data_IF_449192018330
#
_entry.id   IF_449192018330
#
_cell.length_a   1.000
_cell.length_b   1.000
_cell.length_c   1.000
_cell.angle_alpha   90.00
_cell.angle_beta   90.00
_cell.angle_gamma   90.00
#
_symmetry.space_group_name_H-M   'P 1'
#
loop_
_entity.id
_entity.type
_entity.pdbx_description
1 polymer ?
#
# COMPACT_ATOMS: atom_id res chain seq x y z
N UNK A 1 -14.92 -47.01 4.68
CA UNK A 1 -15.79 -46.38 3.30
C UNK A 1 -15.04 -45.90 2.45
N UNK A 2 -14.18 -46.57 1.39
CA UNK A 2 -14.27 -46.06 0.20
C UNK A 2 -13.29 -44.62 -0.58
N UNK A 3 -12.07 -44.85 -0.37
CA UNK A 3 -11.08 -43.85 -1.58
C UNK A 3 -11.73 -43.83 -2.94
N UNK A 4 -12.38 -43.02 -3.14
CA UNK A 4 -12.42 -42.76 -4.71
C UNK A 4 -13.06 -41.28 -5.23
N UNK A 5 -12.69 -40.57 -5.02
CA UNK A 5 -13.25 -39.20 -5.38
C UNK A 5 -12.16 -38.32 -6.14
N UNK A 6 -11.88 -38.51 -6.94
CA UNK A 6 -11.00 -37.67 -8.54
C UNK A 6 -10.72 -36.19 -7.74
N UNK A 7 -9.05 -36.25 -7.79
CA UNK A 7 -8.56 -35.37 -7.99
C UNK A 7 -8.46 -35.10 -9.62
N UNK A 8 -8.87 -33.55 -9.97
CA UNK A 8 -9.18 -33.00 -10.96
C UNK A 8 -7.51 -32.61 -11.10
N UNK A 9 -6.60 -33.09 -11.84
CA UNK A 9 -5.04 -32.03 -11.18
C UNK A 9 -5.51 -31.17 -12.47
N UNK A 10 -5.46 -29.85 -12.39
CA UNK A 10 -5.99 -28.45 -12.63
C UNK A 10 -4.47 -28.03 -13.24
N UNK A 11 -4.39 -27.49 -14.05
CA UNK A 11 -3.39 -27.44 -14.99
C UNK A 11 -3.02 -26.41 -14.23
N UNK A 12 -1.17 -25.69 -14.44
CA UNK A 12 -0.83 -24.37 -13.77
C UNK A 12 -1.41 -23.47 -15.01
N UNK A 13 -2.12 -23.60 -15.76
CA UNK A 13 -2.29 -22.56 -17.10
C UNK A 13 -3.92 -22.42 -16.67
N UNK A 14 -4.54 -23.00 -15.98
CA UNK A 14 -5.76 -23.02 -15.68
C UNK A 14 -5.90 -22.50 -14.26
N UNK A 15 -4.86 -22.34 -13.52
CA UNK A 15 -4.46 -21.40 -12.01
C UNK A 15 -4.37 -19.93 -12.49
N UNK A 16 -3.50 -19.93 -13.84
CA UNK A 16 -3.03 -18.89 -14.34
C UNK A 16 -4.05 -18.38 -14.56
N UNK A 17 -4.79 -18.35 -15.60
CA UNK A 17 -6.27 -17.88 -16.15
C UNK A 17 -7.37 -17.52 -14.73
N UNK A 18 -7.18 -18.42 -14.36
CA UNK A 18 -8.52 -18.23 -12.95
C UNK A 18 -8.18 -16.83 -12.22
N UNK A 19 -6.57 -16.56 -11.77
CA UNK A 19 -6.24 -15.56 -11.28
C UNK A 19 -6.13 -15.07 -11.44
N UNK A 20 -6.00 -14.40 -13.17
CA UNK A 20 -6.00 -12.93 -13.80
C UNK A 20 -7.44 -12.59 -13.83
N UNK A 21 -8.60 -14.01 -13.95
CA UNK A 21 -9.87 -13.45 -14.18
C UNK A 21 -10.42 -13.21 -12.66
N UNK A 22 -10.46 -13.63 -11.47
CA UNK A 22 -10.18 -13.19 -10.25
C UNK A 22 -9.56 -11.33 -10.21
N UNK A 23 -8.58 -11.62 -11.07
CA UNK A 23 -8.12 -10.21 -10.77
C UNK A 23 -8.54 -8.88 -11.25
N UNK A 24 -8.93 -9.24 -12.72
CA UNK A 24 -9.85 -8.49 -13.40
C UNK A 24 -11.32 -8.27 -12.49
N UNK A 25 -12.32 -9.35 -12.03
CA UNK A 25 -13.24 -8.95 -11.33
C UNK A 25 -12.75 -7.99 -10.08
N UNK A 26 -11.41 -7.81 -9.43
CA UNK A 26 -11.20 -6.77 -8.10
C UNK A 26 -10.95 -5.45 -8.99
N UNK A 27 -10.14 -5.62 -9.84
CA UNK A 27 -9.97 -4.35 -10.89
C UNK A 27 -11.28 -3.77 -11.35
N UNK A 28 -12.18 -4.13 -11.37
CA UNK A 28 -13.51 -3.74 -12.27
C UNK A 28 -14.24 -3.84 -10.98
N UNK A 29 -14.72 -3.47 -9.97
CA UNK A 29 -15.65 -3.45 -9.14
C UNK A 29 -16.79 -3.25 -9.77
N UNK A 30 -17.47 -4.21 -8.99
CA UNK A 30 -18.94 -4.85 -9.65
C UNK A 30 -19.65 -3.46 -9.78
N UNK A 31 -19.52 -2.99 -11.29
CA UNK A 31 -20.38 -1.57 -11.81
C UNK A 31 -21.99 -2.19 -11.90
N UNK A 32 -22.43 -2.00 -10.56
CA UNK A 32 -24.04 -2.28 -10.48
C UNK A 32 -24.49 -0.66 -11.16
N UNK A 33 -25.03 -0.98 -12.39
CA UNK A 33 -25.74 0.26 -13.58
C UNK A 33 -27.15 0.66 -12.83
N UNK A 34 -27.01 0.68 -11.99
CA UNK A 34 -28.65 1.69 -11.48
C UNK A 34 -28.44 3.12 -11.98
N UNK A 35 -29.63 3.92 -12.76
CA UNK A 35 -29.67 4.99 -12.58
C UNK A 35 -29.62 6.60 -11.61
N UNK A 36 -28.52 6.88 -11.69
CA UNK A 36 -28.64 8.11 -11.38
C UNK A 36 -28.64 9.38 -12.37
N UNK A 37 -29.60 10.13 -12.44
CA UNK A 37 -29.67 11.49 -13.55
C UNK A 37 -28.65 12.02 -13.24
N UNK A 38 -27.94 13.00 -14.86
CA UNK A 38 -26.50 13.73 -15.09
C UNK A 38 -27.40 14.80 -14.65
N UNK A 39 -27.24 15.27 -13.44
CA UNK A 39 -27.07 17.01 -12.82
C UNK A 39 -26.21 17.93 -13.82
N UNK A 40 -26.67 18.57 -14.72
CA UNK A 40 -25.93 19.47 -15.75
C UNK A 40 -25.44 20.35 -14.92
N UNK A 41 -23.81 20.48 -14.42
CA UNK A 41 -23.52 21.58 -13.56
C UNK A 41 -22.93 22.55 -14.74
N UNK A 42 -24.03 23.54 -13.85
CA UNK A 42 -24.41 25.12 -15.04
C UNK A 42 -23.26 25.85 -15.01
N UNK A 43 -22.26 25.86 -14.19
CA UNK A 43 -21.25 26.55 -13.49
C UNK A 43 -20.16 26.81 -14.53
N UNK A 44 -19.58 27.12 -15.58
CA UNK A 44 -19.04 27.78 -16.36
C UNK A 44 -17.58 28.31 -15.73
N UNK A 45 -16.55 27.67 -14.68
CA UNK A 45 -15.82 27.85 -14.56
C UNK A 45 -14.77 26.82 -14.88
N UNK A 46 -13.60 27.10 -15.40
CA UNK A 46 -12.36 26.74 -15.56
C UNK A 46 -12.48 25.38 -14.97
N UNK A 47 -12.27 24.34 -15.66
CA UNK A 47 -11.99 23.22 -15.34
C UNK A 47 -10.03 23.30 -14.54
N UNK A 48 -9.78 23.93 -14.97
CA UNK A 48 -7.90 24.75 -14.22
C UNK A 48 -8.71 24.87 -12.52
N UNK A 49 -9.38 26.14 -12.56
CA UNK A 49 -9.88 26.56 -11.25
C UNK A 49 -10.34 25.36 -10.05
N UNK A 50 -11.40 25.11 -10.76
CA UNK A 50 -12.57 23.88 -10.14
C UNK A 50 -11.34 22.44 -9.53
N UNK A 51 -9.97 22.48 -10.13
CA UNK A 51 -9.71 21.43 -9.80
C UNK A 51 -7.86 21.38 -9.49
N UNK A 52 -7.52 23.01 -9.92
CA UNK A 52 -6.52 23.93 -9.05
C UNK A 52 -4.94 23.21 -10.41
N UNK A 53 -5.79 22.72 -11.63
CA UNK A 53 -4.67 22.44 -12.47
C UNK A 53 -3.41 23.50 -12.71
N UNK A 54 -2.10 23.45 -12.22
CA UNK A 54 -1.34 24.27 -12.65
C UNK A 54 -0.64 24.78 -11.37
N UNK A 55 -1.35 24.87 -10.31
CA UNK A 55 -0.54 25.33 -9.24
C UNK A 55 -0.07 24.46 -8.30
N UNK A 56 0.11 24.61 -7.05
CA UNK A 56 0.97 23.61 -6.63
C UNK A 56 -0.36 22.16 -6.06
N UNK A 57 -0.70 21.81 -6.88
CA UNK A 57 -1.75 20.31 -6.96
C UNK A 57 -2.41 20.56 -5.70
N UNK A 58 -1.59 20.76 -4.52
CA UNK A 58 -2.57 20.52 -2.79
C UNK A 58 -3.49 22.14 -2.56
N UNK A 59 -2.85 23.17 -2.93
CA UNK A 59 -3.79 24.57 -2.89
C UNK A 59 -5.40 23.67 -3.19
N UNK A 60 -6.23 24.19 -1.87
CA UNK A 60 -7.33 24.13 -2.15
C UNK A 60 -7.83 25.08 -2.52
N UNK A 61 -9.33 25.10 -3.30
CA UNK A 61 -9.75 26.42 -4.05
C UNK A 61 -10.16 27.65 -2.77
N UNK A 62 -10.26 26.89 -1.76
CA UNK A 62 -10.49 28.00 -1.01
C UNK A 62 -9.68 27.20 0.63
N UNK A 63 -8.64 28.12 0.99
CA UNK A 63 -7.58 27.86 2.14
C UNK A 63 -7.99 27.44 3.25
N UNK A 64 -9.40 27.72 3.49
CA UNK A 64 -10.27 27.28 4.86
C UNK A 64 -11.06 26.16 4.50
N UNK A 65 -10.91 25.34 3.61
CA UNK A 65 -11.91 23.98 3.16
C UNK A 65 -11.90 22.89 4.35
N UNK A 66 -10.65 22.66 4.89
CA UNK A 66 -10.02 21.47 5.81
C UNK A 66 -10.49 21.57 7.19
N UNK A 67 -10.62 23.20 7.42
CA UNK A 67 -11.54 23.41 8.68
C UNK A 67 -12.51 23.25 8.78
N UNK A 68 -13.51 23.71 7.59
CA UNK A 68 -14.66 24.33 7.33
C UNK A 68 -15.19 22.53 7.12
N UNK A 69 -14.54 21.35 6.55
CA UNK A 69 -14.59 20.37 6.45
C UNK A 69 -15.11 19.53 7.86
N UNK A 70 -14.09 20.09 8.69
CA UNK A 70 -13.59 19.15 9.65
C UNK A 70 -13.53 20.08 10.94
N UNK A 71 -14.79 21.07 11.65
CA UNK A 71 -14.42 21.87 12.35
C UNK A 71 -14.42 21.25 13.99
N UNK A 72 -14.37 20.02 14.00
CA UNK A 72 -14.48 19.03 15.41
C UNK A 72 -12.99 19.21 15.71
N UNK A 73 -12.01 19.18 14.23
CA UNK A 73 -10.81 18.80 14.76
C UNK A 73 -10.25 20.60 14.79
N UNK A 74 -10.77 21.00 14.05
CA UNK A 74 -10.36 22.77 13.96
C UNK A 74 -11.25 23.71 14.89
N UNK A 75 -11.16 23.38 15.68
CA UNK A 75 -12.28 24.53 17.10
C UNK A 75 -12.18 25.81 16.62
N UNK A 76 -10.44 26.40 16.59
CA UNK A 76 -10.26 27.69 15.97
C UNK A 76 -10.30 27.87 14.84
N UNK A 77 -11.10 27.37 13.77
CA UNK A 77 -11.00 27.08 12.15
C UNK A 77 -9.55 27.36 11.94
N UNK A 78 -8.36 27.61 12.65
CA UNK A 78 -7.42 27.56 12.38
C UNK A 78 -5.97 26.18 11.96
N UNK A 79 -4.85 26.50 11.41
CA UNK A 79 -3.79 25.21 11.03
C UNK A 79 -4.20 24.63 9.94
N UNK A 80 -4.65 25.12 9.09
CA UNK A 80 -5.06 24.52 7.27
C UNK A 80 -3.60 24.29 6.83
N UNK A 81 -3.35 23.23 6.32
CA UNK A 81 -2.54 22.94 5.37
C UNK A 81 -2.21 24.57 4.86
N UNK A 82 -3.07 25.07 3.67
CA UNK A 82 -2.78 26.38 2.84
C UNK A 82 -2.68 28.02 3.30
N UNK A 83 -2.79 27.92 5.48
CA UNK A 83 -2.49 29.13 5.84
C UNK A 83 -0.98 29.51 5.83
N UNK A 84 -0.95 30.73 5.84
CA UNK A 84 0.34 31.36 5.91
C UNK A 84 1.01 31.20 6.67
N UNK A 85 2.14 30.84 7.04
CA UNK A 85 3.32 30.38 8.16
C UNK A 85 4.79 30.89 7.69
N UNK A 86 5.03 31.36 9.38
CA UNK A 86 6.69 32.06 8.79
C UNK A 86 7.56 30.61 8.30
N UNK A 87 7.03 29.37 9.10
CA UNK A 87 8.02 28.12 7.82
C UNK A 87 7.06 27.51 7.16
N UNK A 88 7.57 27.44 5.66
CA UNK A 88 6.50 26.82 5.13
C UNK A 88 6.86 25.19 4.90
N UNK A 89 6.17 24.38 5.18
CA UNK A 89 5.43 23.08 5.26
C UNK A 89 5.14 22.30 4.07
N UNK A 90 5.75 21.26 3.89
CA UNK A 90 6.04 20.24 2.53
C UNK A 90 4.41 19.87 3.01
N UNK A 91 3.73 19.03 1.96
CA UNK A 91 2.34 18.46 2.39
C UNK A 91 2.90 17.14 3.28
N UNK A 92 3.90 16.28 3.06
CA UNK A 92 4.44 15.32 3.70
C UNK A 92 4.62 15.42 4.84
N UNK A 93 5.35 16.77 5.29
CA UNK A 93 5.50 16.85 6.60
C UNK A 93 4.45 17.55 7.40
N UNK A 94 3.42 18.37 6.54
CA UNK A 94 2.42 18.74 7.06
C UNK A 94 1.47 17.52 7.52
N UNK A 95 0.83 16.32 6.88
CA UNK A 95 0.34 14.90 6.93
C UNK A 95 0.95 14.18 8.39
N UNK A 96 2.36 14.36 8.43
CA UNK A 96 3.25 14.13 9.70
C UNK A 96 3.10 14.48 10.90
N UNK A 97 3.13 15.96 10.80
CA UNK A 97 2.70 16.47 12.28
C UNK A 97 1.25 16.42 12.55
N UNK A 98 0.60 15.95 11.63
CA UNK A 98 -0.90 15.59 11.99
C UNK A 98 -1.15 14.84 12.44
N UNK A 99 -0.72 13.35 11.94
CA UNK A 99 -1.06 12.24 12.08
C UNK A 99 -0.16 11.88 13.20
N UNK A 100 1.15 12.31 13.33
CA UNK A 100 2.11 11.86 14.35
C UNK A 100 2.59 12.53 15.68
N UNK A 101 1.77 13.97 15.50
CA UNK A 101 2.23 14.68 16.75
C UNK A 101 1.43 14.05 18.17
N UNK A 102 1.80 14.65 18.93
CA UNK A 102 1.19 14.37 20.37
C UNK A 102 -0.25 14.53 20.86
N UNK A 103 -0.66 15.96 20.03
CA UNK A 103 -2.25 16.37 19.87
C UNK A 103 -2.70 15.01 18.56
N UNK A 104 -3.45 14.36 19.30
CA UNK A 104 -3.79 12.85 19.04
C UNK A 104 -5.48 12.89 18.49
N UNK A 105 -6.17 14.44 18.05
CA UNK A 105 -7.02 14.49 17.47
C UNK A 105 -7.42 14.01 16.22
N UNK A 106 -6.54 14.20 15.64
CA UNK A 106 -6.36 13.64 14.12
C UNK A 106 -6.39 12.28 13.51
N UNK A 107 -5.27 11.65 14.23
CA UNK A 107 -5.09 10.65 14.45
C UNK A 107 -6.20 9.12 14.12
N UNK A 108 -7.29 9.22 14.98
CA UNK A 108 -8.58 8.87 15.27
C UNK A 108 -9.34 8.78 14.48
N UNK A 109 -8.78 9.87 13.66
CA UNK A 109 -10.71 10.48 12.71
C UNK A 109 -10.71 9.80 11.32
N UNK A 110 -10.88 8.21 11.59
CA UNK A 110 -10.73 8.12 9.73
C UNK A 110 -11.36 8.45 8.88
N UNK A 111 -12.09 9.46 8.68
CA UNK A 111 -12.61 10.25 7.48
C UNK A 111 -11.42 11.58 7.40
N UNK A 112 -10.80 11.76 8.13
CA UNK A 112 -9.47 13.14 7.88
C UNK A 112 -8.49 12.21 7.48
N UNK A 113 -7.89 10.97 7.90
CA UNK A 113 -6.93 10.40 7.36
C UNK A 113 -7.31 9.83 5.46
N UNK A 114 -8.75 9.27 5.10
CA UNK A 114 -8.94 9.56 3.81
C UNK A 114 -9.12 10.23 3.45
N UNK A 115 -9.40 12.02 3.47
CA UNK A 115 -9.23 13.15 3.37
C UNK A 115 -7.67 13.36 3.10
N UNK A 116 -6.86 13.34 3.59
CA UNK A 116 -5.38 13.04 3.70
C UNK A 116 -4.84 12.53 2.69
N UNK A 117 -5.26 11.14 2.19
CA UNK A 117 -5.19 9.84 1.39
C UNK A 117 -5.64 10.72 0.07
N UNK A 118 -6.74 10.80 -0.33
CA UNK A 118 -7.39 11.26 -1.54
C UNK A 118 -6.23 12.60 -1.80
N UNK A 119 -6.19 13.72 -1.01
CA UNK A 119 -5.61 14.84 -1.44
C UNK A 119 -3.96 14.33 -2.32
N UNK A 120 -3.31 13.62 -1.07
CA UNK A 120 -1.97 12.61 -1.79
C UNK A 120 -1.73 12.68 -2.93
N UNK A 121 -3.20 11.47 -3.27
CA UNK A 121 -3.38 10.24 -4.56
C UNK A 121 -3.88 11.37 -5.46
N UNK A 122 -4.48 12.39 -5.47
CA UNK A 122 -4.57 13.58 -6.67
C UNK A 122 -3.26 13.99 -6.71
N UNK A 123 -2.44 14.77 -5.90
CA UNK A 123 -1.22 15.09 -6.27
C UNK A 123 -0.11 14.67 -6.99
N UNK A 124 0.02 13.37 -6.09
CA UNK A 124 0.75 12.28 -6.68
C UNK A 124 0.50 11.95 -8.66
N UNK A 125 -1.09 11.70 -8.82
CA UNK A 125 -1.52 11.59 -10.50
C UNK A 125 -1.11 12.63 -11.01
N UNK A 126 -1.94 14.18 -10.36
CA UNK A 126 -1.38 15.19 -11.29
C UNK A 126 0.39 15.30 -11.80
N UNK A 127 0.98 15.04 -10.57
CA UNK A 127 2.36 15.46 -10.60
C UNK A 127 2.57 14.69 -11.83
N UNK A 128 2.21 13.24 -11.32
CA UNK A 128 2.81 12.17 -12.77
C UNK A 128 1.82 12.44 -14.29
N UNK A 129 0.78 12.93 -14.50
CA UNK A 129 0.16 13.61 -15.68
C UNK A 129 1.07 15.08 -16.19
N UNK A 130 1.67 15.69 -15.37
CA UNK A 130 2.21 16.83 -15.70
C UNK A 130 3.86 16.61 -16.32
N UNK A 131 4.39 15.71 -15.99
CA UNK A 131 5.72 14.76 -16.22
C UNK A 131 5.46 14.20 -17.30
N UNK A 132 4.26 13.36 -17.66
CA UNK A 132 3.90 12.29 -18.80
C UNK A 132 3.91 13.27 -19.99
N UNK A 133 3.05 14.62 -19.98
CA UNK A 133 2.73 15.43 -20.70
C UNK A 133 4.20 16.47 -21.45
N UNK A 134 5.28 16.33 -19.99
CA UNK A 134 6.35 17.14 -20.53
C UNK A 134 7.35 16.37 -21.34
N UNK A 135 7.53 15.11 -21.37
CA UNK A 135 8.88 13.97 -21.22
C UNK A 135 8.05 13.85 -22.28
N UNK A 136 7.09 12.67 -22.33
CA UNK A 136 6.52 11.76 -22.90
C UNK A 136 5.43 11.81 -24.06
N UNK A 137 4.93 12.74 -23.79
CA UNK A 137 3.62 12.93 -24.94
C UNK A 137 3.85 14.11 -25.30
N UNK A 138 4.67 14.89 -26.62
CA UNK A 138 5.04 15.81 -27.02
C UNK A 138 3.36 16.43 -27.94
N UNK A 139 2.18 16.89 -27.25
CA UNK A 139 1.43 17.19 -27.68
C UNK A 139 0.93 18.37 -26.85
N UNK A 140 0.84 19.25 -27.92
CA UNK A 140 0.13 20.57 -27.44
C UNK A 140 -1.26 20.72 -27.50
N UNK A 141 -1.60 21.85 -26.57
CA UNK A 141 -3.20 21.91 -25.57
C UNK A 141 -4.25 21.88 -27.09
N UNK A 142 -4.47 21.87 -28.46
CA UNK A 142 -5.34 21.36 -29.02
C UNK A 142 -5.19 19.72 -29.69
N UNK A 143 -4.13 18.96 -29.60
CA UNK A 143 -3.67 17.62 -29.48
C UNK A 143 -4.45 16.82 -28.28
N UNK A 144 -4.38 17.28 -26.89
CA UNK A 144 -4.84 16.54 -26.05
C UNK A 144 -6.94 16.49 -26.24
N UNK A 145 -7.23 17.48 -26.63
CA UNK A 145 -9.00 17.85 -27.13
C UNK A 145 -9.17 16.44 -27.97
N UNK A 146 -8.29 16.43 -28.86
CA UNK A 146 -8.77 15.08 -29.96
C UNK A 146 -9.18 14.14 -28.99
N UNK A 147 -10.68 13.18 -29.62
CA UNK A 147 -10.93 12.46 -29.22
C UNK A 147 -10.06 10.89 -29.64
N UNK A 148 -9.35 11.06 -30.89
CA UNK A 148 -9.26 10.22 -31.35
C UNK A 148 -7.85 9.89 -31.01
N UNK A 149 -6.72 10.62 -30.51
CA UNK A 149 -5.70 10.66 -30.25
C UNK A 149 -5.65 10.45 -28.66
N UNK A 150 -6.58 10.87 -27.72
CA UNK A 150 -6.89 10.01 -26.55
C UNK A 150 -7.28 8.72 -26.54
N UNK A 151 -7.83 8.33 -27.27
CA UNK A 151 -8.09 7.15 -27.49
C UNK A 151 -6.79 6.14 -28.01
N UNK A 152 -6.23 6.46 -28.62
CA UNK A 152 -4.82 6.12 -29.09
C UNK A 152 -3.91 5.75 -27.83
N UNK A 153 -3.35 6.85 -27.37
CA UNK A 153 -2.78 6.84 -26.05
C UNK A 153 -3.36 6.21 -24.95
N UNK A 154 -4.81 5.74 -24.64
CA UNK A 154 -5.59 4.76 -23.71
C UNK A 154 -4.64 3.55 -24.23
N UNK A 155 -5.21 3.17 -25.39
CA UNK A 155 -4.88 1.89 -25.88
C UNK A 155 -3.55 1.60 -25.57
N UNK A 156 -2.26 2.30 -25.05
CA UNK A 156 -1.19 2.28 -25.19
C UNK A 156 -0.65 2.57 -23.90
N UNK A 157 -1.76 2.12 -22.90
CA UNK A 157 -1.62 2.65 -21.15
C UNK A 157 -1.05 4.05 -20.95
N UNK A 158 -0.40 4.71 -21.80
CA UNK A 158 0.04 5.86 -21.35
C UNK A 158 -0.45 7.26 -20.63
N UNK A 159 -1.48 6.72 -20.75
CA UNK A 159 -2.41 8.30 -19.73
C UNK A 159 -2.53 7.36 -18.34
N UNK A 160 -2.50 5.76 -18.16
CA UNK A 160 -2.66 5.30 -17.46
C UNK A 160 -1.12 5.20 -16.34
N UNK A 161 -0.34 5.29 -16.89
CA UNK A 161 1.31 5.05 -16.61
C UNK A 161 1.22 6.23 -15.09
N UNK A 162 0.95 7.16 -14.95
CA UNK A 162 0.86 8.09 -13.85
C UNK A 162 0.13 7.40 -12.35
N UNK A 163 -0.55 6.36 -13.05
CA UNK A 163 -1.49 6.02 -11.56
C UNK A 163 -0.10 5.09 -11.13
N UNK A 164 0.91 4.27 -11.34
CA UNK A 164 1.87 3.59 -10.97
C UNK A 164 2.42 4.19 -9.69
N UNK A 165 2.13 5.79 -9.47
CA UNK A 165 2.40 6.39 -7.96
C UNK A 165 1.23 6.39 -6.90
N UNK A 166 0.27 5.87 -7.58
CA UNK A 166 -0.92 5.33 -6.39
C UNK A 166 -0.93 3.92 -6.03
N UNK A 167 -0.84 4.22 -5.01
CA UNK A 167 -0.73 2.49 -3.80
C UNK A 167 -1.68 1.81 -4.34
N UNK A 168 -1.79 0.45 -4.06
CA UNK A 168 -3.06 -0.10 -4.84
C UNK A 168 -4.11 -0.18 -6.13
N UNK A 169 -3.32 0.85 -7.08
CA UNK A 169 -3.94 1.22 -8.43
C UNK A 169 -3.25 -0.26 -9.14
N UNK A 170 -3.87 -0.82 -10.58
CA UNK A 170 -3.31 -1.64 -11.04
C UNK A 170 -2.31 -1.47 -11.63
N UNK A 171 -1.60 -0.18 -12.34
CA UNK A 171 -0.98 0.15 -12.34
C UNK A 171 0.16 0.03 -11.55
N UNK A 172 0.25 0.14 -10.17
CA UNK A 172 0.93 0.34 -9.21
C UNK A 172 1.64 -1.33 -8.77
N UNK A 173 0.61 -2.13 -9.20
CA UNK A 173 0.86 -3.58 -8.70
C UNK A 173 1.56 -4.48 -10.16
N UNK A 174 1.41 -3.74 -11.27
CA UNK A 174 1.98 -4.33 -12.58
C UNK A 174 3.28 -3.70 -12.57
N UNK A 175 3.61 -2.64 -11.91
CA UNK A 175 4.92 -2.35 -12.00
C UNK A 175 6.26 -3.19 -10.89
N UNK A 176 5.10 -3.31 -9.70
CA UNK A 176 5.37 -3.99 -8.90
C UNK A 176 6.20 -5.82 -8.95
N UNK A 177 5.37 -5.96 -9.93
CA UNK A 177 4.98 -7.35 -10.73
C UNK A 177 6.54 -7.93 -11.52
N UNK A 178 6.25 -6.78 -12.25
CA UNK A 178 7.69 -6.38 -13.21
C UNK A 178 8.65 -6.23 -12.80
N UNK A 179 8.73 -5.61 -11.30
CA UNK A 179 10.30 -5.54 -10.79
C UNK A 179 10.52 -6.31 -10.27
N UNK A 180 9.66 -7.40 -9.50
CA UNK A 180 9.84 -8.82 -9.22
C UNK A 180 10.52 -9.53 -9.95
N UNK A 181 9.80 -9.81 -10.96
CA UNK A 181 10.45 -10.32 -12.61
C UNK A 181 11.66 -10.50 -12.70
N UNK A 182 12.52 -8.58 -12.76
CA UNK A 182 13.22 -8.69 -13.15
C UNK A 182 14.52 -8.40 -12.16
N UNK A 183 13.94 -8.65 -10.67
CA UNK A 183 15.13 -9.03 -9.63
C UNK A 183 15.48 -11.02 -10.20
N UNK A 184 14.07 -11.81 -10.86
CA UNK A 184 14.18 -13.04 -10.20
C UNK A 184 15.03 -13.46 -11.81
N UNK A 185 14.48 -12.54 -12.76
CA UNK A 185 15.72 -12.56 -13.64
C UNK A 185 17.48 -12.41 -13.99
N UNK A 186 17.23 -11.40 -13.03
CA UNK A 186 18.99 -10.59 -13.19
C UNK A 186 20.14 -11.81 -11.95
N UNK A 187 18.81 -11.62 -11.37
CA UNK A 187 19.71 -12.07 -9.74
C UNK A 187 19.37 -13.81 -9.38
N UNK A 188 18.12 -14.16 -9.88
CA UNK A 188 18.11 -16.10 -9.89
C UNK A 188 16.90 -15.70 -8.68
N UNK A 189 16.02 -16.96 -8.49
CA UNK A 189 15.36 -17.74 -7.79
C UNK A 189 15.26 -17.73 -5.99
N UNK A 190 14.14 -17.47 -5.78
CA UNK A 190 14.63 -16.60 -3.85
C UNK A 190 14.47 -17.91 -3.35
N UNK A 191 15.52 -18.20 -2.55
CA UNK A 191 15.77 -19.47 -1.46
C UNK A 191 14.45 -19.67 -0.36
N UNK A 192 14.10 -18.54 0.35
CA UNK A 192 12.84 -18.63 0.95
C UNK A 192 11.85 -17.79 0.66
N UNK A 193 10.67 -17.98 0.79
CA UNK A 193 9.49 -16.97 1.00
C UNK A 193 8.91 -17.05 2.73
N UNK A 194 8.94 -16.18 2.80
CA UNK A 194 8.75 -15.79 4.48
C UNK A 194 7.28 -15.03 4.11
N UNK A 195 6.43 -15.49 5.14
CA UNK A 195 5.29 -15.26 5.12
C UNK A 195 4.33 -14.65 6.63
N UNK A 196 4.27 -13.10 7.14
CA UNK A 196 4.46 -12.72 8.11
C UNK A 196 3.35 -12.33 8.70
N UNK A 197 2.58 -12.33 9.41
CA UNK A 197 1.36 -11.88 10.37
C UNK A 197 1.56 -10.83 11.12
N UNK A 198 1.27 -10.28 11.37
CA UNK A 198 0.49 -8.98 12.59
C UNK A 198 -0.08 -10.12 13.71
N UNK A 199 0.22 -10.56 15.22
CA UNK A 199 -0.46 -10.68 15.96
C UNK A 199 -1.24 -9.39 16.66
N UNK A 200 -1.27 -8.33 16.26
CA UNK A 200 -1.74 -7.53 16.89
C UNK A 200 -2.85 -7.59 18.10
N UNK A 201 -3.61 -8.50 18.04
CA UNK A 201 -4.56 -8.80 19.38
C UNK A 201 -3.95 -9.55 20.71
N UNK A 202 -2.63 -10.01 19.92
CA UNK A 202 -2.04 -10.70 21.08
C UNK A 202 -1.01 -10.15 22.03
N UNK A 203 -1.13 -8.40 21.45
CA UNK A 203 0.31 -8.31 22.18
C UNK A 203 -0.41 -6.98 23.27
N UNK A 204 -0.42 -7.86 24.46
CA UNK A 204 -0.92 -6.83 25.75
C UNK A 204 -0.09 -5.89 25.52
N UNK A 205 0.75 -5.39 25.80
CA UNK A 205 1.80 -4.36 26.05
C UNK A 205 1.29 -2.78 25.10
N UNK A 206 0.58 -3.85 23.80
CA UNK A 206 0.09 -2.63 22.81
C UNK A 206 -1.06 -2.31 23.14
N UNK A 207 -2.12 -3.17 23.82
CA UNK A 207 -3.17 -2.87 24.16
C UNK A 207 -3.23 -2.08 25.32
N UNK A 208 -2.77 -2.38 26.04
CA UNK A 208 -2.30 -1.59 27.36
C UNK A 208 -2.05 0.30 26.83
N UNK A 209 -1.39 0.65 26.04
CA UNK A 209 -1.04 1.92 25.39
C UNK A 209 -2.22 2.23 24.85
N UNK A 210 -2.89 1.48 23.99
CA UNK A 210 -4.02 2.19 23.75
C UNK A 210 -5.37 2.59 24.86
N UNK A 211 -4.97 1.76 25.85
CA UNK A 211 -6.20 1.78 27.13
C UNK A 211 -5.87 3.12 27.61
N UNK A 212 -4.80 3.24 28.20
CA UNK A 212 -4.09 4.58 28.54
C UNK A 212 -4.24 5.50 27.69
N UNK A 213 -4.27 5.91 26.89
CA UNK A 213 -4.36 7.15 25.70
C UNK A 213 -6.21 7.22 25.34
N UNK A 214 -6.86 5.99 26.21
CA UNK A 214 -8.49 6.21 26.11
C UNK A 214 -8.79 7.15 27.44
N UNK A 215 -7.87 7.07 28.56
CA UNK A 215 -7.76 7.61 29.84
C UNK A 215 -8.23 6.25 30.73
N UNK A 216 -8.34 5.01 30.16
CA UNK A 216 -8.77 3.93 30.50
C UNK A 216 -7.37 3.75 31.71
N UNK A 217 -8.63 2.67 33.14
CA UNK A 217 -7.49 2.19 34.00
C UNK A 217 -6.82 0.35 33.09
N UNK A 218 -5.64 0.01 32.76
CA UNK A 218 -5.67 -1.00 32.30
C UNK A 218 -6.07 -2.47 33.46
N UNK A 219 -6.71 -3.16 32.51
CA UNK A 219 -7.52 -4.46 32.66
C UNK A 219 -6.16 -5.59 32.67
N UNK A 220 -5.71 -6.56 33.52
CA UNK A 220 -5.52 -8.01 33.35
C UNK A 220 -5.92 -8.57 32.12
N UNK A 221 -7.31 -8.80 31.56
CA UNK A 221 -7.46 -9.58 30.32
C UNK A 221 -8.21 -8.41 29.45
N UNK A 222 -8.89 -8.36 28.50
CA UNK A 222 -9.29 -7.77 27.60
C UNK A 222 -10.02 -8.78 26.82
N UNK A 223 -11.59 -8.81 26.55
CA UNK A 223 -12.54 -9.62 25.32
C UNK A 223 -11.61 -9.32 24.08
N UNK A 224 -12.09 -10.12 22.82
CA UNK A 224 -11.74 -10.28 21.76
C UNK A 224 -11.96 -9.12 21.20
N UNK A 225 -13.59 -8.16 21.46
CA UNK A 225 -14.30 -7.07 21.03
C UNK A 225 -13.54 -5.90 21.72
N UNK A 226 -13.62 -5.90 23.06
CA UNK A 226 -12.75 -4.30 23.24
C UNK A 226 -11.60 -4.57 22.82
N UNK A 227 -10.20 -5.98 22.69
CA UNK A 227 -9.37 -5.67 21.61
C UNK A 227 -9.22 -5.00 20.51
N UNK A 228 -10.08 -5.25 19.53
CA UNK A 228 -10.60 -4.60 18.42
C UNK A 228 -10.82 -3.28 18.37
N UNK A 229 -11.58 -3.08 19.64
CA UNK A 229 -12.35 -1.80 19.79
C UNK A 229 -10.97 -0.59 19.78
N UNK A 230 -10.19 -1.12 20.66
CA UNK A 230 -8.69 -0.44 21.13
C UNK A 230 -7.85 -0.03 19.92
N UNK A 231 -7.74 -0.88 19.01
CA UNK A 231 -7.06 -1.15 17.94
C UNK A 231 -7.56 -0.23 16.62
N UNK A 232 -8.84 -0.17 16.46
CA UNK A 232 -9.28 0.69 16.03
C UNK A 232 -9.61 2.08 16.40
N UNK A 233 -9.60 2.35 17.84
CA UNK A 233 -9.65 3.78 18.16
C UNK A 233 -8.64 4.58 17.62
N UNK A 234 -7.43 4.00 17.29
CA UNK A 234 -6.50 4.63 16.88
C UNK A 234 -5.58 3.83 15.55
N UNK A 235 -6.28 4.12 14.87
CA UNK A 235 -5.66 3.30 13.08
C UNK A 235 -4.04 3.99 13.19
N UNK A 236 -3.73 4.87 13.01
CA UNK A 236 -2.20 5.45 12.61
C UNK A 236 -1.81 4.84 13.89
N UNK A 237 -1.95 4.83 14.98
CA UNK A 237 -1.10 4.06 16.39
C UNK A 237 -0.57 2.82 16.26
N UNK A 238 -2.22 2.06 15.60
CA UNK A 238 -2.00 0.76 15.21
C UNK A 238 -0.98 0.37 13.57
N UNK A 239 -0.68 1.18 12.85
CA UNK A 239 -0.27 1.11 11.75
C UNK A 239 1.36 1.12 12.51
N UNK A 240 1.76 2.24 13.12
CA UNK A 240 2.89 2.73 13.39
C UNK A 240 3.63 1.58 14.36
N UNK A 241 3.02 0.77 15.21
CA UNK A 241 3.31 -0.09 15.99
C UNK A 241 3.41 -1.79 15.05
N UNK A 242 2.90 -1.94 14.34
CA UNK A 242 3.34 -2.90 13.28
C UNK A 242 4.47 -2.44 12.23
N UNK A 243 4.51 -1.30 11.79
CA UNK A 243 5.87 -1.04 11.27
C UNK A 243 6.67 -1.09 12.05
N UNK A 244 6.86 -0.70 13.47
CA UNK A 244 7.82 -0.42 13.79
C UNK A 244 8.40 -2.31 14.54
N UNK A 245 7.45 -3.24 14.73
CA UNK A 245 7.55 -4.26 14.77
C UNK A 245 8.08 -5.50 13.96
N UNK A 246 7.87 -4.60 12.43
CA UNK A 246 8.07 -5.36 11.14
C UNK A 246 9.59 -4.65 11.07
N UNK A 247 9.97 -3.79 11.07
CA UNK A 247 11.35 -2.95 11.32
C UNK A 247 12.18 -3.73 12.39
N UNK A 248 12.21 -3.81 13.26
CA UNK A 248 12.62 -4.50 14.48
C UNK A 248 12.84 -5.83 14.15
N UNK A 249 12.13 -6.68 13.75
CA UNK A 249 12.36 -7.94 12.80
C UNK A 249 13.27 -8.03 11.92
N UNK A 250 13.01 -7.10 11.08
CA UNK A 250 13.90 -7.07 9.69
C UNK A 250 15.52 -6.93 10.41
N UNK A 251 15.37 -5.68 10.99
CA UNK A 251 16.76 -5.34 11.09
C UNK A 251 17.34 -5.97 12.26
N UNK A 252 16.45 -6.95 12.66
CA UNK A 252 17.33 -7.98 13.52
C UNK A 252 17.58 -9.60 13.30
N UNK A 253 16.92 -9.94 12.19
CA UNK A 253 16.42 -11.37 12.06
C UNK A 253 17.34 -11.06 10.68
N UNK A 254 16.84 -10.46 9.75
CA UNK A 254 16.83 -10.58 8.02
C UNK A 254 18.37 -9.62 7.59
N UNK A 255 18.52 -8.33 8.46
CA UNK A 255 19.71 -7.55 8.07
C UNK A 255 20.86 -7.30 9.00
N UNK A 256 20.64 -8.04 10.03
CA UNK A 256 21.86 -8.07 11.01
C UNK A 256 22.55 -9.01 10.41
N UNK A 257 23.71 -9.19 11.25
CA UNK A 257 24.75 -10.26 11.66
C UNK A 257 24.26 -11.45 12.17
N UNK A 258 23.46 -11.64 12.89
CA UNK A 258 22.67 -12.94 13.46
C UNK A 258 22.54 -13.76 12.40
N UNK A 259 22.25 -13.72 11.11
CA UNK A 259 21.79 -14.62 9.69
C UNK A 259 21.04 -15.71 10.03
N UNK A 260 19.75 -15.20 11.06
CA UNK A 260 19.20 -16.25 11.15
C UNK A 260 18.43 -17.31 10.05
N UNK A 261 18.58 -16.82 8.91
CA UNK A 261 18.13 -17.92 7.58
C UNK A 261 19.51 -17.77 6.65
N UNK A 262 20.62 -17.41 7.46
CA UNK A 262 22.30 -17.17 6.06
C UNK A 262 21.93 -15.60 5.99
N UNK A 263 23.07 -15.70 5.09
CA UNK A 263 23.34 -13.79 5.03
C UNK A 263 22.12 -13.21 3.94
N UNK A 264 21.61 -12.82 3.72
CA UNK A 264 20.72 -12.43 3.18
C UNK A 264 21.26 -11.07 2.02
N UNK A 265 21.31 -11.79 0.75
CA UNK A 265 22.02 -10.58 0.10
C UNK A 265 20.54 -9.53 -0.87
N UNK A 266 19.20 -10.19 -1.22
CA UNK A 266 18.26 -9.71 -1.48
C UNK A 266 17.21 -10.21 -1.19
N UNK A 267 15.94 -9.51 -1.26
CA UNK A 267 14.53 -9.43 -0.86
C UNK A 267 13.62 -8.65 -1.64
N UNK A 268 12.38 -9.33 -1.67
CA UNK A 268 11.79 -8.31 -2.30
C UNK A 268 10.27 -8.33 -0.97
N UNK A 269 9.43 -7.33 -0.55
CA UNK A 269 8.37 -7.15 -0.09
C UNK A 269 7.38 -6.34 -0.29
N UNK A 270 6.24 -6.88 -0.30
CA UNK A 270 4.94 -6.53 -0.17
C UNK A 270 3.66 -6.98 1.11
N UNK A 271 3.17 -5.94 1.48
CA UNK A 271 2.60 -6.03 3.07
C UNK A 271 0.97 -5.13 2.15
N UNK A 272 0.27 -6.84 2.47
CA UNK A 272 -1.34 -6.33 2.36
C UNK A 272 -1.84 -5.86 3.72
N UNK A 273 -2.99 -5.28 3.45
CA UNK A 273 -4.45 -5.61 4.76
C UNK A 273 -5.34 -7.27 4.43
N UNK A 274 -5.42 -7.89 5.23
CA UNK A 274 -6.41 -9.08 5.24
C UNK A 274 -7.61 -8.62 5.77
N UNK A 275 -8.71 -8.99 5.37
CA UNK A 275 -10.42 -8.85 6.06
C UNK A 275 -10.14 -8.46 6.69
N UNK A 276 -9.60 -9.19 7.90
CA UNK A 276 -9.35 -8.37 9.53
C UNK A 276 -8.81 -7.38 9.67
N UNK A 277 -8.29 -6.52 8.98
CA UNK A 277 -7.53 -5.24 9.18
C UNK A 277 -6.28 -5.35 9.47
N UNK A 278 -5.77 -6.89 9.97
CA UNK A 278 -4.37 -6.74 10.52
C UNK A 278 -3.45 -6.53 9.17
N UNK A 279 -1.93 -6.33 9.35
CA UNK A 279 -1.00 -6.18 8.34
C UNK A 279 -0.74 -7.65 7.84
N UNK A 280 -0.24 -7.89 6.44
CA UNK A 280 0.17 -9.25 6.34
C UNK A 280 1.61 -9.34 5.09
N UNK A 281 2.90 -9.41 5.93
CA UNK A 281 3.47 -9.40 4.80
C UNK A 281 4.31 -10.51 3.82
N UNK A 282 4.35 -10.34 2.75
CA UNK A 282 5.02 -11.79 1.87
C UNK A 282 6.42 -10.91 1.47
N UNK A 283 7.33 -12.18 1.72
CA UNK A 283 8.47 -11.41 1.04
C UNK A 283 9.59 -12.41 0.55
N UNK A 284 9.60 -12.74 -0.60
CA UNK A 284 10.78 -13.85 -0.95
C UNK A 284 12.23 -13.27 -0.99
N UNK A 285 12.90 -13.86 -0.40
CA UNK A 285 14.25 -13.63 0.20
C UNK A 285 15.61 -14.41 -0.49
N UNK A 286 16.35 -14.18 -0.84
CA UNK A 286 17.58 -14.43 -1.78
C UNK A 286 18.64 -15.08 -0.46
N UNK A 287 19.08 -15.74 0.02
CA UNK A 287 20.72 -16.36 0.72
C UNK A 287 21.53 -16.37 0.25
N UNK A 288 23.05 -15.93 0.41
CA UNK A 288 24.08 -16.14 -0.30
C UNK A 288 24.11 -17.95 -0.24
N UNK A 289 25.45 -18.42 -1.44
CA UNK A 289 25.19 -19.98 -1.34
C UNK A 289 24.00 -20.73 -0.95
N UNK A 290 22.97 -20.48 -1.57
CA UNK A 290 21.75 -21.34 -1.41
C UNK A 290 21.70 -22.04 -2.50
N UNK A 291 21.53 -23.42 -2.41
CA UNK A 291 21.19 -24.81 -3.13
C UNK A 291 20.73 -24.05 -4.43
N UNK A 292 20.36 -24.38 -5.51
CA UNK A 292 19.55 -24.16 -6.89
C UNK A 292 18.72 -25.35 -7.14
N UNK A 293 17.23 -24.92 -6.98
CA UNK A 293 16.60 -26.03 -7.80
C UNK A 293 16.41 -25.83 -8.67
N UNK A 294 16.14 -26.89 -9.63
CA UNK A 294 16.01 -27.07 -11.17
C UNK A 294 15.53 -27.44 -11.82
N UNK A 295 14.03 -27.68 -11.31
CA UNK A 295 12.90 -28.89 -12.16
C UNK A 295 13.14 -29.11 -13.91
N UNK A 296 13.20 -30.53 -14.34
CA UNK A 296 12.78 -31.60 -13.77
C UNK A 296 14.57 -32.32 -13.73
N UNK A 297 15.34 -31.80 -13.53
CA UNK A 297 16.87 -31.45 -13.80
C UNK A 297 17.58 -31.67 -12.57
N UNK A 298 16.70 -31.46 -11.43
CA UNK A 298 17.14 -31.27 -9.99
C UNK A 298 17.92 -32.94 -9.98
N UNK A 299 19.27 -33.21 -9.66
CA UNK A 299 20.10 -34.16 -9.08
C UNK A 299 19.83 -34.58 -7.84
N UNK A 300 19.97 -35.53 -7.17
CA UNK A 300 19.75 -36.44 -5.81
C UNK A 300 20.74 -35.00 -5.33
N UNK A 301 21.65 -35.39 -5.80
CA UNK A 301 22.46 -34.58 -4.46
C UNK A 301 22.27 -33.14 -4.67
N UNK A 302 21.80 -32.58 -5.05
CA UNK A 302 21.33 -30.74 -5.47
C UNK A 302 19.80 -31.42 -4.32
N UNK A 303 19.50 -32.01 -3.80
CA UNK A 303 18.11 -32.43 -3.29
C UNK A 303 18.55 -32.64 -1.59
N UNK A 304 19.37 -33.26 -1.56
CA UNK A 304 20.38 -33.45 -0.28
C UNK A 304 21.11 -32.60 0.37
N UNK A 305 21.25 -31.43 -0.59
CA UNK A 305 22.26 -30.06 -0.55
C UNK A 305 20.90 -29.32 0.23
N UNK A 306 19.76 -28.81 -0.64
CA UNK A 306 18.69 -28.63 0.15
C UNK A 306 18.29 -29.15 1.22
N UNK A 307 17.93 -29.94 1.57
CA UNK A 307 17.65 -30.41 2.76
C UNK A 307 18.94 -30.14 3.92
N UNK A 308 19.93 -30.10 3.80
CA UNK A 308 20.98 -30.11 4.74
C UNK A 308 21.14 -28.54 4.93
N UNK A 309 20.58 -27.72 4.03
CA UNK A 309 20.94 -26.30 4.15
C UNK A 309 19.96 -26.18 4.57
N UNK A 310 18.91 -26.62 4.55
CA UNK A 310 17.27 -25.89 5.64
C UNK A 310 17.77 -26.47 7.26
N UNK A 311 18.55 -27.51 7.70
CA UNK A 311 18.84 -28.15 8.76
C UNK A 311 20.36 -27.71 9.20
N UNK A 312 20.94 -26.56 8.20
CA UNK A 312 21.52 -25.76 8.97
C UNK A 312 21.30 -24.67 10.06
N UNK A 313 21.82 -24.85 11.09
CA UNK A 313 21.80 -23.69 12.27
C UNK A 313 22.76 -22.64 11.39
N UNK A 314 21.86 -21.58 11.50
CA UNK A 314 22.50 -20.52 10.93
C UNK A 314 22.66 -19.33 12.16
N UNK A 315 22.59 -19.45 13.09
CA UNK A 315 22.33 -18.26 14.47
C UNK A 315 24.43 -19.10 15.10
N UNK A 316 24.63 -17.88 14.72
CA UNK A 316 26.35 -18.10 14.98
C UNK A 316 26.36 -17.32 16.53
#
# INVERSE_FOLDING_TARGET
MDADTYEKVISIEEIAISNENHLKSLALGDIDNNNSDEEIDEDNNDIRTKYNIGTDSCTQPNKTIEALAFPHLFPDGNGSFDEERETILKWKEYCKTRLFSSDSRFAPNSSYIFYLQYLDDLKQVFSGINIAFRKKLPMNAKQSLDETQMKFLMNKDMIYRPLQCVRGSPQYWNKRLKDLFAMTRQVGFRTFFLTLSCADLRWEEFLDIFVRHTGATVKESYTFEEKTLFLRANPVQTARLFERGFTSLMNLFIKSGAWCLGNVKDRFSHTEMQMRGSPHSHMPIRVENSPKYNEPHTDEKTCEAIVAFCEQDFLH
#
